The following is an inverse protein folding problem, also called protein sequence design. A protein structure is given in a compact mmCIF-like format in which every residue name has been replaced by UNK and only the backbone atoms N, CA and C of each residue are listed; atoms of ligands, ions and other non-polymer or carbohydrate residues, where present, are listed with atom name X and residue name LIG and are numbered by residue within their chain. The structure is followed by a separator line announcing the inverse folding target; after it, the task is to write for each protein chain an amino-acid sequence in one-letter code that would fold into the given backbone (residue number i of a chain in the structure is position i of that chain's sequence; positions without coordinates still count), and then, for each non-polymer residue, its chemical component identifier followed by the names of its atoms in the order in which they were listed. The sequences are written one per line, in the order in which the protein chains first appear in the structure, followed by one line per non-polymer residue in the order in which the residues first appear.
data_IF_593528582332
#
_entry.id   IF_593528582332
#
_cell.length_a   1.000
_cell.length_b   1.000
_cell.length_c   1.000
_cell.angle_alpha   90.00
_cell.angle_beta   90.00
_cell.angle_gamma   90.00
#
_symmetry.space_group_name_H-M   'P 1'
#
loop_
_entity.id
_entity.type
_entity.pdbx_description
1 polymer ?
#
# COMPACT_ATOMS: atom_id res chain seq x y z
N UNK A 1 16.75 6.72 19.73
CA UNK A 1 16.46 6.24 18.61
C UNK A 1 14.66 6.52 18.60
N UNK A 2 14.02 7.26 17.60
CA UNK A 2 12.41 7.75 17.71
C UNK A 2 11.84 6.15 17.88
N UNK A 3 11.34 6.22 19.04
CA UNK A 3 10.35 5.17 19.08
C UNK A 3 8.84 5.65 18.38
N UNK A 4 8.71 4.50 17.19
CA UNK A 4 7.03 4.85 16.65
C UNK A 4 6.08 4.53 17.71
N UNK A 5 4.91 5.26 17.57
CA UNK A 5 4.01 5.57 18.26
C UNK A 5 3.38 4.10 18.92
N UNK A 6 3.24 3.14 19.58
CA UNK A 6 2.46 2.07 19.91
C UNK A 6 1.03 2.36 19.91
N UNK A 7 0.14 1.82 19.20
CA UNK A 7 -0.90 2.15 19.76
C UNK A 7 -2.10 0.99 19.96
N UNK A 8 -2.25 1.61 21.33
CA UNK A 8 -3.29 -0.22 21.85
C UNK A 8 -4.60 -0.21 21.17
N UNK A 9 -4.47 -1.22 20.51
CA UNK A 9 -5.62 -2.09 19.71
C UNK A 9 -5.36 -1.77 18.56
N UNK A 10 -5.08 -2.98 17.80
CA UNK A 10 -5.03 -3.44 16.21
C UNK A 10 -5.86 -2.41 15.55
N UNK A 11 -4.81 -1.18 15.33
CA UNK A 11 -4.98 -0.24 13.94
C UNK A 11 -4.03 -0.55 13.26
N UNK A 12 -4.39 -1.75 12.21
CA UNK A 12 -3.33 -2.11 11.25
C UNK A 12 -3.83 -0.53 9.72
N UNK A 13 -2.99 0.49 9.77
CA UNK A 13 -3.08 1.20 8.91
C UNK A 13 -1.86 1.10 7.63
N UNK A 14 -2.08 1.47 6.31
CA UNK A 14 -1.04 2.14 5.01
C UNK A 14 -1.28 3.49 5.37
N UNK A 15 -0.47 3.72 4.52
CA UNK A 15 -0.41 5.46 4.14
C UNK A 15 0.66 5.38 3.05
N UNK A 16 0.57 6.11 2.14
CA UNK A 16 1.45 6.42 1.12
C UNK A 16 2.42 7.62 1.58
N UNK A 17 3.43 8.05 1.94
CA UNK A 17 4.83 8.73 2.03
C UNK A 17 5.13 9.38 1.07
N UNK A 18 5.06 8.72 -0.18
CA UNK A 18 6.49 9.41 -0.78
C UNK A 18 5.96 8.60 -2.19
N UNK A 19 6.01 9.51 -3.19
CA UNK A 19 5.54 9.38 -4.73
C UNK A 19 6.81 9.61 -5.51
N UNK A 20 7.81 9.19 -6.43
CA UNK A 20 8.66 9.31 -7.26
C UNK A 20 8.03 8.60 -8.34
N UNK A 21 9.00 9.44 -9.42
CA UNK A 21 8.78 8.23 -11.21
C UNK A 21 8.58 7.43 -10.98
N UNK A 22 9.32 6.94 -10.16
CA UNK A 22 9.97 4.94 -10.36
C UNK A 22 9.12 3.97 -9.23
N UNK A 23 8.84 4.52 -8.11
CA UNK A 23 8.52 3.76 -7.03
C UNK A 23 7.47 4.70 -6.16
N UNK A 24 6.33 3.84 -5.56
CA UNK A 24 5.29 4.57 -4.37
C UNK A 24 5.78 4.65 -3.00
N UNK A 25 6.09 4.73 -2.04
CA UNK A 25 6.67 4.58 -0.50
C UNK A 25 5.21 4.22 0.18
N UNK A 26 4.90 2.68 0.66
CA UNK A 26 4.07 2.91 1.21
C UNK A 26 4.49 2.33 2.48
N UNK A 27 4.10 3.58 3.94
CA UNK A 27 4.36 3.08 5.28
C UNK A 27 3.29 2.11 5.37
N UNK A 28 3.16 0.89 5.78
CA UNK A 28 2.41 -0.11 6.77
C UNK A 28 2.83 -0.32 7.90
N UNK A 29 2.16 0.15 8.92
CA UNK A 29 1.95 0.13 10.41
C UNK A 29 1.07 -1.25 10.75
N UNK A 30 1.75 -2.71 9.94
CA UNK A 30 1.25 -3.90 10.21
C UNK A 30 2.62 -4.64 10.81
N UNK A 31 2.43 -5.80 11.95
CA UNK A 31 3.57 -6.46 11.41
C UNK A 31 4.11 -6.59 10.29
N UNK A 32 5.54 -7.43 10.70
CA UNK A 32 6.95 -7.94 9.55
C UNK A 32 5.90 -9.52 9.25
N UNK A 33 5.12 -9.98 10.01
CA UNK A 33 4.61 -11.47 9.69
C UNK A 33 4.56 -11.40 8.20
N UNK A 34 5.06 -12.27 7.75
CA UNK A 34 4.76 -12.48 6.28
C UNK A 34 3.17 -12.88 6.17
N UNK A 35 2.66 -12.27 5.97
CA UNK A 35 0.68 -12.09 5.18
C UNK A 35 -0.27 -10.96 5.74
N UNK A 36 0.45 -10.30 7.40
CA UNK A 36 -0.82 -9.36 7.74
C UNK A 36 -0.26 -8.01 6.72
N UNK A 37 1.53 -7.91 6.81
CA UNK A 37 1.65 -6.68 5.77
C UNK A 37 1.19 -7.01 4.12
N UNK A 38 1.15 -7.74 3.62
CA UNK A 38 0.44 -8.11 2.23
C UNK A 38 -0.69 -7.70 1.82
N UNK A 39 -1.82 -8.31 3.29
CA UNK A 39 -3.06 -8.15 3.27
C UNK A 39 -3.68 -6.48 3.34
N UNK A 40 -2.76 -5.88 4.30
CA UNK A 40 -3.25 -4.69 4.58
C UNK A 40 -3.13 -3.70 3.15
N UNK A 41 -1.40 -3.77 2.65
CA UNK A 41 -1.02 -3.25 1.13
C UNK A 41 -2.33 -3.35 0.31
N UNK A 42 -2.92 -4.85 0.45
CA UNK A 42 -3.74 -4.86 -0.84
C UNK A 42 -5.29 -4.19 -0.56
N UNK A 43 -5.43 -4.25 0.82
CA UNK A 43 -6.75 -3.68 1.77
C UNK A 43 -6.33 -2.08 1.36
N UNK A 44 -5.34 -1.85 1.59
CA UNK A 44 -5.21 0.18 1.02
C UNK A 44 -5.25 0.09 -0.36
N UNK A 45 -4.43 -0.29 -1.33
CA UNK A 45 -4.68 -0.32 -2.76
C UNK A 45 -5.74 -0.12 -3.68
N UNK A 46 -6.80 -1.23 -3.03
CA UNK A 46 -7.99 -1.87 -3.11
C UNK A 46 -9.04 -0.77 -3.02
N UNK A 47 -8.67 -0.19 -1.62
CA UNK A 47 -9.78 1.55 -1.01
C UNK A 47 -8.91 2.88 -2.09
N UNK A 48 -7.58 2.99 -2.02
CA UNK A 48 -6.96 4.19 -2.79
C UNK A 48 -7.72 4.12 -4.41
N UNK A 49 -7.03 2.86 -4.69
CA UNK A 49 -7.36 2.81 -6.39
C UNK A 49 -8.93 2.21 -6.75
N UNK A 50 -9.93 2.01 -5.60
CA UNK A 50 -11.39 1.60 -5.72
C UNK A 50 -11.38 0.49 -6.21
N UNK A 51 -10.21 -0.65 -6.03
CA UNK A 51 -10.60 -2.19 -7.05
C UNK A 51 -10.94 -2.58 -6.02
N UNK A 52 -11.12 -4.00 -6.68
CA UNK A 52 -11.51 -4.86 -5.86
C UNK A 52 -10.21 -5.58 -5.21
N UNK A 53 -10.33 -6.23 -4.57
CA UNK A 53 -9.15 -7.21 -3.26
C UNK A 53 -8.67 -7.72 -4.64
N UNK A 54 -9.18 -8.85 -5.40
CA UNK A 54 -9.18 -9.44 -6.18
C UNK A 54 -8.20 -9.49 -7.63
N UNK A 55 -8.58 -8.28 -7.72
CA UNK A 55 -7.84 -7.64 -8.72
C UNK A 55 -6.56 -6.79 -8.45
N UNK A 56 -5.87 -6.81 -6.97
CA UNK A 56 -4.98 -6.34 -6.32
C UNK A 56 -4.33 -7.40 -6.03
N UNK A 57 -3.21 -8.21 -6.67
CA UNK A 57 -2.33 -9.26 -6.37
C UNK A 57 -0.71 -9.29 -6.15
N UNK A 58 -0.74 -9.28 -4.91
CA UNK A 58 0.96 -9.26 -5.19
C UNK A 58 1.81 -10.64 -5.58
N UNK A 59 2.29 -9.73 -6.56
CA UNK A 59 3.27 -10.59 -7.68
C UNK A 59 4.88 -11.23 -7.05
N UNK A 60 5.14 -9.80 -6.75
CA UNK A 60 6.93 -10.26 -6.25
C UNK A 60 6.89 -9.55 -4.60
N UNK A 61 8.27 -9.90 -3.85
CA UNK A 61 8.38 -9.19 -2.67
C UNK A 61 7.56 -9.81 -1.75
N UNK A 62 6.97 -11.16 -1.32
CA UNK A 62 6.64 -11.46 -0.30
C UNK A 62 7.18 -11.72 1.08
N UNK A 63 8.37 -11.93 0.73
CA UNK A 63 9.64 -11.42 1.97
C UNK A 63 10.21 -10.30 1.64
N UNK A 64 10.36 -9.57 1.01
CA UNK A 64 10.89 -8.39 0.58
C UNK A 64 10.28 -7.25 1.12
N UNK A 65 11.13 -5.99 1.58
CA UNK A 65 10.74 -4.86 1.90
C UNK A 65 10.11 -3.92 0.58
N UNK A 66 10.84 -4.35 -0.76
CA UNK A 66 10.27 -4.00 -2.09
C UNK A 66 8.93 -5.00 -2.40
N UNK A 67 7.75 -4.73 -3.02
CA UNK A 67 6.55 -5.42 -3.14
C UNK A 67 5.74 -4.81 -4.52
N UNK A 68 6.14 -5.68 -5.37
CA UNK A 68 5.65 -5.79 -6.82
C UNK A 68 3.99 -5.96 -6.69
N UNK A 69 3.17 -5.19 -7.09
CA UNK A 69 1.76 -5.90 -6.91
C UNK A 69 1.05 -5.51 -8.58
N UNK A 70 0.33 -6.55 -8.79
CA UNK A 70 0.00 -6.56 -10.27
C UNK A 70 -1.71 -6.45 -9.70
N UNK A 71 -2.13 -5.36 -10.84
CA UNK A 71 -3.56 -4.85 -10.71
C UNK A 71 -4.10 -5.13 -12.14
N UNK A 72 -5.01 -6.27 -12.02
CA UNK A 72 -6.11 -7.33 -12.83
C UNK A 72 -7.15 -6.18 -13.58
N UNK A 73 -7.63 -5.43 -12.59
CA UNK A 73 -8.47 -4.33 -13.05
C UNK A 73 -8.24 -3.40 -14.62
N UNK A 74 -8.82 -2.85 -15.31
CA UNK A 74 -8.99 -2.41 -16.58
C UNK A 74 -8.81 -0.93 -16.59
N UNK A 75 -7.91 -0.30 -15.02
CA UNK A 75 -7.25 0.83 -15.02
C UNK A 75 -6.20 0.94 -15.54
N UNK A 76 -6.29 2.18 -15.66
CA UNK A 76 -4.93 2.76 -16.83
C UNK A 76 -3.56 2.91 -15.69
N UNK A 77 -2.53 2.96 -15.81
CA UNK A 77 -1.28 3.58 -14.92
C UNK A 77 -1.17 5.16 -14.88
N UNK A 78 -1.93 5.59 -15.52
CA UNK A 78 -2.06 7.28 -14.90
C UNK A 78 -3.42 7.63 -13.79
N UNK A 79 -4.15 7.00 -14.00
CA UNK A 79 -5.43 6.84 -12.77
C UNK A 79 -4.30 6.23 -11.71
N UNK A 80 -4.32 5.36 -11.42
CA UNK A 80 -3.57 4.62 -10.42
C UNK A 80 -2.62 5.53 -10.29
N UNK A 81 -1.64 6.68 -10.59
CA UNK A 81 -1.01 7.65 -10.20
C UNK A 81 -1.78 8.87 -9.99
N UNK A 82 -2.16 9.38 -10.66
CA UNK A 82 -3.63 10.30 -10.14
C UNK A 82 -4.08 10.25 -8.51
N UNK A 83 -4.75 8.60 -8.43
CA UNK A 83 -5.10 8.47 -7.29
C UNK A 83 -4.54 7.90 -5.91
N UNK A 84 -2.91 8.02 -6.60
CA UNK A 84 -1.92 7.76 -5.30
C UNK A 84 -1.55 9.34 -4.93
N UNK A 85 -1.41 10.01 -5.91
CA UNK A 85 -1.13 11.18 -6.13
C UNK A 85 -2.03 12.32 -4.73
N UNK A 86 -3.30 12.05 -5.41
CA UNK A 86 -3.81 12.66 -3.85
C UNK A 86 -4.41 11.83 -2.78
N UNK A 87 -3.60 10.92 -2.47
CA UNK A 87 -3.13 10.85 -0.80
C UNK A 87 -2.43 11.11 -0.40
N UNK A 88 -1.13 11.56 -1.07
CA UNK A 88 -0.06 12.20 -1.12
C UNK A 88 -0.32 13.58 -0.29
N UNK A 89 -1.06 14.53 -0.92
CA UNK A 89 -1.98 15.75 -0.71
C UNK A 89 -2.80 15.59 0.26
N UNK A 90 -3.40 15.27 0.51
CA UNK A 90 -4.12 14.95 1.59
C UNK A 90 -3.66 14.91 2.82
N UNK A 91 -2.76 15.53 3.21
CA UNK A 91 -2.22 15.83 4.22
C UNK A 91 -2.04 16.80 5.07
#
# INVERSE_FOLDING_TARGET
MPGWPEFPGRRWFALVRDLTTEAVSVAIAAPPSEGEANAELCRYLSKVLELRKSDVVLDKGSKSREKVVKLLASTTPEEVLEKLEKQVEKK
#
